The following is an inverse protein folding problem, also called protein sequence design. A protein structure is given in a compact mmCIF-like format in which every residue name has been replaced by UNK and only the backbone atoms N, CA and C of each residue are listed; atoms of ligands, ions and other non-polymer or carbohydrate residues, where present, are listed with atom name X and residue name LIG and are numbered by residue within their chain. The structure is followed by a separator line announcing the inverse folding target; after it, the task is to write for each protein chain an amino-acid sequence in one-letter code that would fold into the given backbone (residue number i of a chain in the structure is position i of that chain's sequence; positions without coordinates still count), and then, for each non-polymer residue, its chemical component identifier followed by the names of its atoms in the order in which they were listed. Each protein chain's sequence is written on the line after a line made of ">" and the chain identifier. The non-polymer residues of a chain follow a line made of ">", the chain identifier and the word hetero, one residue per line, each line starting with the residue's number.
data_IF_078715598649
#
_entry.id   IF_078715598649
#
_cell.length_a   1.000
_cell.length_b   1.000
_cell.length_c   1.000
_cell.angle_alpha   90.00
_cell.angle_beta   90.00
_cell.angle_gamma   90.00
#
_symmetry.space_group_name_H-M   'P 1'
#
loop_
_entity.id
_entity.type
_entity.pdbx_description
1 polymer ?
#
# COMPACT_ATOMS: atom_id res chain seq x y z
N UNK A 1 -11.97 -45.68 -30.74
CA UNK A 1 -10.21 -45.42 -30.88
C UNK A 1 -10.39 -43.80 -30.05
N UNK A 2 -9.10 -43.66 -29.56
CA UNK A 2 -8.71 -42.80 -28.32
C UNK A 2 -9.25 -41.31 -28.59
N UNK A 3 -9.97 -40.76 -28.76
CA UNK A 3 -9.80 -39.39 -29.36
C UNK A 3 -9.12 -38.75 -28.11
N UNK A 4 -9.45 -38.52 -27.00
CA UNK A 4 -8.42 -38.29 -25.72
C UNK A 4 -7.01 -38.55 -25.52
N UNK A 5 -6.62 -39.49 -26.38
CA UNK A 5 -5.16 -40.00 -25.77
C UNK A 5 -4.23 -38.97 -27.45
N UNK A 6 -4.82 -39.19 -28.42
CA UNK A 6 -4.76 -38.04 -29.54
C UNK A 6 -4.55 -36.55 -29.03
N UNK A 7 -5.57 -36.10 -28.56
CA UNK A 7 -5.67 -34.86 -27.92
C UNK A 7 -4.38 -34.36 -26.98
N UNK A 8 -4.03 -35.53 -26.18
CA UNK A 8 -2.93 -35.51 -25.08
C UNK A 8 -1.43 -35.49 -25.73
N UNK A 9 -1.93 -36.50 -27.22
CA UNK A 9 -0.32 -36.37 -27.44
C UNK A 9 -0.20 -35.40 -28.25
N UNK A 10 -1.15 -34.51 -28.98
CA UNK A 10 -0.77 -33.30 -29.70
C UNK A 10 -0.86 -32.11 -28.98
N UNK A 11 -1.18 -32.05 -27.74
CA UNK A 11 -1.22 -30.89 -26.69
C UNK A 11 -0.16 -31.06 -25.83
N UNK A 12 1.06 -32.45 -25.97
CA UNK A 12 2.29 -32.59 -25.22
C UNK A 12 3.16 -31.46 -26.37
N UNK A 13 2.76 -31.85 -27.93
CA UNK A 13 3.69 -31.67 -28.99
C UNK A 13 3.52 -30.02 -28.90
N UNK A 14 2.65 -29.41 -28.53
CA UNK A 14 2.17 -28.04 -29.40
C UNK A 14 2.38 -27.08 -28.22
N UNK A 15 2.09 -27.69 -26.41
CA UNK A 15 2.44 -27.13 -25.08
C UNK A 15 2.59 -27.69 -24.13
N UNK A 16 3.67 -28.06 -23.70
CA UNK A 16 4.22 -29.30 -23.08
C UNK A 16 3.57 -28.78 -22.14
N UNK A 17 3.85 -27.46 -21.26
CA UNK A 17 3.64 -26.62 -20.07
C UNK A 17 1.84 -27.12 -19.68
N UNK A 18 1.19 -27.00 -20.49
CA UNK A 18 -0.28 -26.85 -20.68
C UNK A 18 -0.33 -28.35 -20.20
N UNK A 19 -0.08 -29.34 -21.10
CA UNK A 19 -0.40 -30.71 -20.78
C UNK A 19 0.43 -31.44 -19.77
N UNK A 20 1.07 -30.38 -18.95
CA UNK A 20 1.68 -31.13 -17.47
C UNK A 20 0.24 -30.43 -16.72
N UNK A 21 -0.47 -29.56 -16.66
CA UNK A 21 -1.43 -29.22 -15.74
C UNK A 21 -2.26 -29.81 -15.34
N UNK A 22 -2.42 -30.52 -14.44
CA UNK A 22 -3.82 -31.50 -13.77
C UNK A 22 -4.84 -30.59 -14.19
N UNK A 23 -6.25 -31.28 -14.28
CA UNK A 23 -7.09 -30.80 -15.02
C UNK A 23 -8.32 -30.47 -14.00
N UNK A 24 -7.74 -30.08 -12.86
CA UNK A 24 -8.47 -29.75 -11.19
C UNK A 24 -9.13 -28.49 -11.79
N UNK A 25 -10.53 -28.39 -11.98
CA UNK A 25 -11.27 -27.26 -11.93
C UNK A 25 -10.61 -26.56 -10.56
N UNK A 26 -10.09 -25.28 -10.29
CA UNK A 26 -9.66 -24.83 -9.19
C UNK A 26 -10.81 -24.11 -8.11
N UNK A 27 -12.29 -24.42 -8.85
CA UNK A 27 -13.10 -23.91 -8.23
C UNK A 27 -14.59 -24.94 -8.95
N UNK A 28 -15.14 -25.22 -7.58
CA UNK A 28 -16.69 -26.17 -7.57
C UNK A 28 -17.48 -25.25 -6.70
N UNK A 29 -18.60 -25.79 -6.97
CA UNK A 29 -20.06 -25.32 -6.12
C UNK A 29 -20.09 -26.17 -5.13
N UNK A 30 -20.62 -25.67 -3.95
CA UNK A 30 -20.75 -26.55 -3.08
C UNK A 30 -22.38 -27.44 -3.29
N UNK A 31 -22.43 -28.64 -2.95
CA UNK A 31 -23.52 -29.04 -3.24
C UNK A 31 -24.84 -28.30 -3.14
N UNK A 32 -25.92 -28.22 -4.12
CA UNK A 32 -27.40 -27.55 -3.31
C UNK A 32 -27.37 -26.67 -3.51
N UNK A 33 -26.22 -25.79 -3.89
CA UNK A 33 -26.50 -24.40 -4.39
C UNK A 33 -27.44 -23.86 -5.00
N UNK A 34 -27.35 -24.48 -6.15
CA UNK A 34 -28.56 -24.02 -7.82
C UNK A 34 -30.07 -24.46 -6.84
N UNK A 35 -29.99 -25.08 -5.78
CA UNK A 35 -31.27 -25.49 -5.12
C UNK A 35 -32.19 -24.56 -4.47
N UNK A 36 -31.13 -23.20 -4.05
CA UNK A 36 -31.58 -21.83 -3.43
C UNK A 36 -31.60 -20.88 -4.23
N UNK A 37 -30.69 -20.78 -5.28
CA UNK A 37 -30.40 -19.86 -6.14
C UNK A 37 -32.19 -19.07 -6.55
N UNK A 38 -33.02 -20.07 -6.92
CA UNK A 38 -34.29 -19.22 -7.24
C UNK A 38 -35.26 -18.19 -6.18
N UNK A 39 -34.90 -19.09 -4.60
CA UNK A 39 -35.40 -18.54 -3.83
C UNK A 39 -34.31 -17.07 -3.66
N UNK A 40 -33.46 -17.20 -3.52
CA UNK A 40 -31.84 -16.33 -2.90
C UNK A 40 -32.62 -14.69 -3.91
N UNK A 41 -32.46 -15.09 -5.47
CA UNK A 41 -33.57 -14.02 -6.39
C UNK A 41 -34.57 -13.43 -6.18
N UNK A 42 -35.31 -13.88 -5.65
CA UNK A 42 -36.67 -13.86 -5.55
C UNK A 42 -36.50 -13.07 -4.00
N UNK A 43 -35.95 -13.21 -3.01
CA UNK A 43 -35.62 -12.77 -2.00
C UNK A 43 -35.26 -11.21 -2.59
N UNK A 44 -33.93 -11.41 -2.91
CA UNK A 44 -33.22 -10.75 -3.40
C UNK A 44 -34.17 -9.06 -4.34
N UNK A 45 -34.74 -9.86 -5.14
CA UNK A 45 -35.79 -8.51 -5.73
C UNK A 45 -37.18 -8.29 -4.61
N UNK A 46 -37.34 -8.76 -3.88
CA UNK A 46 -38.13 -7.85 -2.82
C UNK A 46 -37.73 -7.22 -2.31
N UNK A 47 -36.30 -7.23 -1.51
CA UNK A 47 -35.45 -6.36 -0.40
C UNK A 47 -35.24 -5.29 -1.50
N UNK A 48 -35.07 -5.69 -3.00
CA UNK A 48 -34.96 -4.27 -3.74
C UNK A 48 -36.01 -3.42 -3.64
N UNK A 49 -37.00 -3.62 -3.98
CA UNK A 49 -38.52 -3.43 -3.95
C UNK A 49 -39.20 -2.87 -2.81
N UNK A 50 -38.67 -2.89 -1.43
CA UNK A 50 -39.22 -2.48 -0.45
C UNK A 50 -38.82 -1.04 -0.09
N UNK A 51 -40.22 -0.49 0.19
CA UNK A 51 -40.57 0.87 0.13
C UNK A 51 -39.61 1.52 1.24
N UNK A 52 -39.14 0.96 2.02
CA UNK A 52 -38.00 1.58 3.71
C UNK A 52 -37.48 0.59 4.24
N UNK A 53 -36.29 0.94 5.02
CA UNK A 53 -35.05 0.28 5.41
C UNK A 53 -36.33 -0.80 6.69
N UNK A 54 -37.17 -0.61 7.39
CA UNK A 54 -38.06 -1.11 8.11
C UNK A 54 -38.73 -2.49 7.49
N UNK A 55 -39.08 -2.24 6.25
CA UNK A 55 -39.56 -4.02 5.28
C UNK A 55 -38.81 -4.31 4.98
N UNK A 56 -37.69 -4.13 4.52
CA UNK A 56 -36.07 -4.68 4.19
C UNK A 56 -35.69 -5.38 5.42
N UNK A 57 -35.55 -4.90 6.29
CA UNK A 57 -35.67 -5.61 7.76
C UNK A 57 -35.85 -6.69 8.15
N UNK A 58 -37.38 -6.40 7.97
CA UNK A 58 -38.64 -7.19 8.23
C UNK A 58 -38.30 -8.69 7.39
N UNK A 59 -38.03 -8.48 6.23
CA UNK A 59 -37.93 -9.26 5.06
C UNK A 59 -36.47 -10.15 5.35
N UNK A 60 -35.39 -9.65 5.36
CA UNK A 60 -34.22 -10.27 5.73
C UNK A 60 -34.23 -11.23 7.48
N UNK A 61 -34.91 -10.65 8.52
CA UNK A 61 -34.44 -10.75 9.33
C UNK A 61 -35.99 -10.37 10.58
N UNK A 62 -36.97 -10.89 10.13
CA UNK A 62 -38.27 -11.03 11.16
C UNK A 62 -37.78 -10.46 12.56
N UNK A 63 -36.63 -11.15 13.23
CA UNK A 63 -36.37 -11.06 14.51
C UNK A 63 -35.87 -9.35 14.95
N UNK A 64 -35.02 -9.10 13.76
CA UNK A 64 -34.64 -7.73 14.15
C UNK A 64 -35.76 -6.59 13.94
N UNK A 65 -36.73 -7.00 12.71
CA UNK A 65 -37.33 -5.96 12.66
C UNK A 65 -38.65 -5.93 13.97
N UNK A 66 -38.76 -6.65 14.07
CA UNK A 66 -39.73 -6.72 15.46
C UNK A 66 -38.77 -6.51 16.88
N UNK A 67 -37.57 -5.95 16.79
CA UNK A 67 -36.78 -5.35 18.28
C UNK A 67 -37.08 -4.13 18.14
N UNK A 68 -37.71 -3.71 19.06
CA UNK A 68 -37.68 -1.86 19.40
C UNK A 68 -36.36 -1.45 19.48
N UNK A 69 -36.13 -0.12 18.53
CA UNK A 69 -34.46 0.46 18.98
C UNK A 69 -34.26 1.22 20.36
N UNK A 70 -34.84 0.31 21.10
CA UNK A 70 -34.20 0.98 22.62
C UNK A 70 -32.60 0.71 22.48
N UNK A 71 -31.92 1.18 23.59
CA UNK A 71 -30.83 0.82 23.71
C UNK A 71 -31.06 0.26 24.74
N UNK A 72 -30.62 -0.94 25.35
CA UNK A 72 -30.28 -1.98 26.35
C UNK A 72 -29.95 -1.28 27.97
N UNK A 73 -28.98 -0.50 27.23
CA UNK A 73 -28.11 0.20 28.64
C UNK A 73 -27.95 1.78 27.60
N UNK A 74 -28.25 2.45 29.56
CA UNK A 74 -27.89 3.83 29.01
C UNK A 74 -27.32 4.21 30.70
N UNK A 75 -26.79 5.43 30.16
CA UNK A 75 -25.72 6.18 31.30
C UNK A 75 -26.77 6.53 32.31
N UNK A 76 -26.15 7.00 33.81
CA UNK A 76 -27.56 7.92 34.68
C UNK A 76 -27.13 9.39 34.08
N UNK A 77 -28.19 10.15 34.07
CA UNK A 77 -27.88 11.76 33.85
C UNK A 77 -26.70 11.72 34.40
N UNK A 78 -25.77 12.59 34.11
CA UNK A 78 -24.60 13.04 34.98
C UNK A 78 -23.56 12.08 35.28
N UNK A 79 -23.66 11.17 34.41
CA UNK A 79 -22.24 10.08 34.54
C UNK A 79 -21.21 10.44 34.41
N UNK A 80 -21.04 11.11 33.45
CA UNK A 80 -19.64 11.32 33.16
C UNK A 80 -19.05 13.05 33.56
N UNK A 81 -20.10 14.03 33.87
CA UNK A 81 -19.63 15.08 34.80
C UNK A 81 -19.21 14.71 36.20
N UNK A 82 -19.11 13.19 36.89
CA UNK A 82 -18.98 12.69 37.87
C UNK A 82 -17.61 11.96 37.86
N UNK A 83 -17.62 12.56 36.36
CA UNK A 83 -15.97 11.56 36.30
C UNK A 83 -14.59 12.85 36.24
N UNK A 84 -15.06 13.65 35.22
CA UNK A 84 -14.30 14.61 35.20
C UNK A 84 -13.36 15.10 36.37
N UNK A 85 -14.05 15.75 37.75
CA UNK A 85 -13.07 15.91 38.47
C UNK A 85 -12.17 14.53 38.93
N UNK A 86 -12.74 13.47 39.13
CA UNK A 86 -11.64 12.00 39.38
C UNK A 86 -10.49 11.90 38.99
N UNK A 87 -10.74 12.45 37.10
CA UNK A 87 -9.90 12.49 36.34
C UNK A 87 -8.61 13.05 36.24
N UNK A 88 -9.17 15.33 37.01
CA UNK A 88 -8.42 16.38 36.92
C UNK A 88 -7.82 16.11 38.52
N UNK A 89 -7.92 15.50 39.44
CA UNK A 89 -7.88 15.50 41.03
C UNK A 89 -6.57 15.51 41.37
N UNK A 90 -6.21 14.44 39.69
CA UNK A 90 -4.38 14.26 40.60
C UNK A 90 -3.21 15.64 39.96
N UNK A 91 -3.92 16.46 40.08
CA UNK A 91 -3.05 17.79 39.75
C UNK A 91 -2.66 18.52 40.76
N UNK A 92 -2.67 17.74 42.30
CA UNK A 92 -1.73 17.99 43.50
C UNK A 92 -0.55 16.99 43.18
N UNK A 93 0.15 17.93 41.62
CA UNK A 93 1.64 16.99 41.59
C UNK A 93 2.74 18.27 42.35
N UNK A 94 2.98 17.72 43.05
CA UNK A 94 4.45 18.43 43.17
C UNK A 94 5.64 18.82 42.33
N UNK A 95 6.05 19.36 41.47
CA UNK A 95 7.33 18.75 40.71
C UNK A 95 8.01 18.07 41.14
N UNK A 96 7.96 16.91 39.93
CA UNK A 96 8.39 15.88 40.80
C UNK A 96 10.27 16.48 40.72
N UNK A 97 10.74 15.78 41.49
CA UNK A 97 12.94 16.63 41.38
C UNK A 97 13.18 16.05 40.20
N UNK A 98 13.09 17.53 39.93
CA UNK A 98 14.55 17.30 38.64
C UNK A 98 16.19 16.63 39.03
N UNK A 99 16.45 15.59 38.76
CA UNK A 99 18.06 15.80 39.06
C UNK A 99 18.95 15.75 37.66
N UNK A 100 19.56 16.42 37.98
CA UNK A 100 20.64 16.49 36.84
C UNK A 100 21.23 15.17 36.26
N UNK A 101 21.06 14.28 35.02
CA UNK A 101 21.87 13.96 34.77
C UNK A 101 23.03 14.03 34.52
N UNK A 102 24.51 13.46 35.06
CA UNK A 102 25.64 14.15 34.90
C UNK A 102 26.13 13.85 33.30
N UNK A 103 27.18 14.73 32.54
CA UNK A 103 27.22 14.29 31.36
C UNK A 103 28.95 14.24 31.13
N UNK A 104 29.32 13.29 31.13
CA UNK A 104 30.85 13.02 31.36
C UNK A 104 31.67 12.88 30.40
N UNK A 105 32.43 14.51 29.84
CA UNK A 105 33.39 14.94 28.98
C UNK A 105 34.61 14.01 29.37
N UNK A 106 34.77 13.19 28.05
CA UNK A 106 35.86 12.47 28.11
C UNK A 106 36.17 11.77 26.63
N UNK A 107 36.10 13.07 25.65
CA UNK A 107 36.70 13.22 23.70
C UNK A 107 37.72 13.36 23.65
N UNK A 108 38.63 14.04 24.59
CA UNK A 108 39.63 14.66 24.28
C UNK A 108 41.01 13.29 23.96
N UNK A 109 40.88 12.49 24.85
CA UNK A 109 41.82 10.98 24.47
C UNK A 109 41.40 10.77 23.10
N UNK A 110 40.09 10.50 22.80
CA UNK A 110 40.12 10.27 21.09
C UNK A 110 40.79 10.98 20.14
N UNK A 111 40.48 12.74 20.29
CA UNK A 111 41.57 13.66 19.33
C UNK A 111 42.86 13.74 19.71
N UNK A 112 43.16 12.84 20.98
CA UNK A 112 44.65 12.61 20.48
C UNK A 112 45.16 11.19 19.47
N UNK A 113 44.62 10.33 20.34
CA UNK A 113 44.85 9.00 19.18
C UNK A 113 44.80 9.72 17.15
N UNK A 114 43.22 10.33 16.99
CA UNK A 114 43.18 10.60 15.78
C UNK A 114 44.52 11.32 14.97
N UNK A 115 44.75 11.96 16.08
CA UNK A 115 45.93 13.55 15.70
C UNK A 115 47.47 12.40 15.30
N UNK A 116 47.38 11.43 16.11
CA UNK A 116 48.67 10.58 16.09
C UNK A 116 48.66 9.73 14.98
N UNK A 117 47.55 8.96 14.42
CA UNK A 117 47.16 8.46 13.08
C UNK A 117 47.77 9.11 12.26
N UNK A 118 47.04 10.25 12.16
CA UNK A 118 47.38 11.38 11.15
C UNK A 118 48.73 11.55 10.64
N UNK A 119 49.93 11.92 11.51
CA UNK A 119 50.75 12.65 11.85
C UNK A 119 51.61 11.34 10.87
N UNK A 120 51.40 10.01 11.73
CA UNK A 120 52.05 8.95 10.80
C UNK A 120 51.72 8.40 9.40
N UNK A 121 50.24 8.86 9.09
CA UNK A 121 49.95 8.98 7.96
C UNK A 121 50.77 9.62 6.92
N UNK A 122 50.80 10.81 7.40
CA UNK A 122 50.96 11.71 6.44
C UNK A 122 52.85 11.71 6.49
N UNK A 123 53.27 10.90 7.71
CA UNK A 123 54.67 10.60 7.29
C UNK A 123 55.21 9.47 6.44
N UNK A 124 54.03 8.30 6.43
CA UNK A 124 54.07 7.28 5.92
C UNK A 124 54.02 7.65 4.27
N UNK A 125 53.25 8.46 3.87
CA UNK A 125 53.13 9.32 2.54
C UNK A 125 54.11 9.70 1.87
N UNK A 126 54.86 10.52 3.15
CA UNK A 126 56.36 11.41 2.47
C UNK A 126 57.08 10.74 1.99
N UNK A 127 57.38 9.65 2.93
CA UNK A 127 58.61 8.70 2.68
C UNK A 127 58.32 7.02 1.53
N UNK A 128 56.93 7.01 1.83
CA UNK A 128 56.93 5.67 1.05
C UNK A 128 56.67 6.48 -0.71
N UNK A 129 57.28 5.86 -1.69
CA UNK A 129 57.12 5.88 -3.07
C UNK A 129 56.08 4.71 -3.41
N UNK A 130 55.14 5.20 -4.17
CA UNK A 130 54.23 4.64 -4.50
C UNK A 130 54.30 3.47 -5.19
N UNK A 131 54.19 2.34 -4.46
CA UNK A 131 54.02 0.89 -5.04
C UNK A 131 52.40 0.48 -5.13
N UNK A 132 52.07 0.42 -6.97
CA UNK A 132 50.53 0.74 -7.10
C UNK A 132 50.01 -1.23 -6.55
N UNK A 133 48.82 -0.43 -5.78
CA UNK A 133 48.12 -2.08 -5.28
C UNK A 133 46.98 -1.06 -5.25
N UNK A 134 46.26 -1.04 -6.37
CA UNK A 134 44.55 -1.20 -6.41
C UNK A 134 43.82 -2.10 -5.54
N UNK A 135 42.99 -1.31 -4.87
CA UNK A 135 41.38 -1.92 -4.05
C UNK A 135 41.34 -1.26 -3.20
N UNK A 136 40.41 -0.05 -3.75
CA UNK A 136 39.27 0.29 -2.82
C UNK A 136 38.46 0.23 -3.45
N UNK A 137 37.15 -0.12 -2.77
CA UNK A 137 35.63 0.27 -3.12
C UNK A 137 34.87 0.93 -2.49
N UNK A 138 34.42 2.04 -3.44
CA UNK A 138 33.55 3.32 -3.35
C UNK A 138 32.21 3.15 -2.44
N UNK A 139 31.65 3.74 -1.52
CA UNK A 139 30.51 2.91 -1.03
C UNK A 139 29.07 4.56 -2.32
N UNK A 140 28.17 3.28 -2.58
CA UNK A 140 26.98 3.63 -2.95
C UNK A 140 26.30 5.30 -2.82
N UNK A 141 26.65 6.03 -3.67
CA UNK A 141 25.99 7.41 -3.82
C UNK A 141 25.04 7.38 -5.64
N UNK A 142 25.58 6.22 -6.07
CA UNK A 142 25.03 6.19 -7.73
C UNK A 142 23.78 5.49 -7.97
N UNK A 143 23.12 4.86 -6.89
CA UNK A 143 22.11 4.07 -7.21
C UNK A 143 20.75 5.04 -7.33
N UNK A 144 21.05 6.35 -6.28
CA UNK A 144 19.47 7.04 -6.76
C UNK A 144 19.61 7.78 -8.15
N UNK A 145 20.88 8.15 -8.74
CA UNK A 145 20.84 8.84 -10.17
C UNK A 145 20.71 7.77 -10.83
N UNK A 146 21.12 6.89 -11.06
CA UNK A 146 20.68 6.32 -12.32
C UNK A 146 19.17 5.57 -12.20
N UNK A 147 18.66 5.37 -11.61
CA UNK A 147 17.11 4.87 -11.69
C UNK A 147 16.09 5.84 -12.22
N UNK A 148 16.43 7.68 -11.88
CA UNK A 148 15.91 8.81 -12.72
C UNK A 148 16.16 9.06 -13.99
N UNK A 149 17.60 8.43 -14.48
CA UNK A 149 18.04 8.73 -15.68
C UNK A 149 17.15 7.32 -16.56
N UNK A 150 17.05 6.01 -15.58
CA UNK A 150 16.74 4.71 -16.38
C UNK A 150 15.23 5.01 -17.04
N UNK A 151 14.73 5.85 -15.90
CA UNK A 151 13.13 6.18 -16.00
C UNK A 151 13.01 7.42 -17.56
N UNK A 152 13.88 8.74 -17.61
CA UNK A 152 13.61 9.08 -18.35
C UNK A 152 13.80 8.40 -19.79
N UNK A 153 14.61 7.56 -19.92
CA UNK A 153 14.85 6.68 -21.16
C UNK A 153 14.30 5.69 -21.58
N UNK A 154 12.78 5.45 -20.79
CA UNK A 154 12.24 4.40 -21.17
C UNK A 154 10.89 5.13 -22.38
N UNK A 155 10.93 4.74 -23.76
CA UNK A 155 10.04 5.06 -24.60
C UNK A 155 8.35 4.86 -24.19
N UNK A 156 8.00 5.71 -24.08
CA UNK A 156 6.52 6.34 -24.18
C UNK A 156 5.87 4.89 -24.70
N UNK A 157 6.42 4.42 -25.98
CA UNK A 157 5.99 3.23 -26.40
C UNK A 157 6.06 2.17 -25.46
N UNK A 158 6.97 1.97 -24.44
CA UNK A 158 7.19 0.75 -23.49
C UNK A 158 6.57 1.26 -22.67
N UNK A 159 6.21 2.14 -22.08
CA UNK A 159 4.97 2.80 -20.95
C UNK A 159 3.79 2.18 -21.34
N UNK A 160 3.35 2.34 -22.58
CA UNK A 160 2.40 2.15 -22.98
C UNK A 160 1.74 0.66 -23.15
N UNK A 161 2.94 -0.31 -23.39
CA UNK A 161 3.00 -1.62 -23.21
C UNK A 161 2.58 -1.96 -22.27
N UNK A 162 3.80 -1.58 -21.17
CA UNK A 162 3.98 -1.29 -19.89
C UNK A 162 1.98 -1.67 -19.25
N UNK A 163 1.10 -0.21 -19.08
CA UNK A 163 -0.07 0.08 -18.64
C UNK A 163 -0.88 -0.72 -19.45
N UNK A 164 -0.87 -1.22 -20.57
CA UNK A 164 -1.90 -2.07 -21.26
C UNK A 164 -1.57 -3.75 -20.62
N UNK A 165 0.11 -4.31 -20.59
CA UNK A 165 -0.02 -5.62 -19.59
C UNK A 165 -1.06 -5.21 -18.17
N UNK A 166 -0.60 -4.08 -17.30
CA UNK A 166 -0.87 -4.12 -16.31
C UNK A 166 -2.63 -4.13 -16.06
N UNK A 167 -2.97 -3.51 -16.83
CA UNK A 167 -4.22 -3.37 -17.03
C UNK A 167 -4.50 -4.63 -17.34
N UNK A 168 -4.34 -5.82 -18.01
CA UNK A 168 -5.18 -7.45 -18.11
C UNK A 168 -5.27 -7.90 -17.11
N UNK A 169 -4.78 -7.22 -15.47
CA UNK A 169 -5.27 -7.68 -14.19
C UNK A 169 -6.04 -7.03 -13.31
N UNK A 170 -6.71 -6.20 -13.72
CA UNK A 170 -8.32 -5.86 -13.51
C UNK A 170 -9.43 -6.58 -14.16
N UNK A 171 -9.92 -7.43 -13.39
CA UNK A 171 -11.48 -8.01 -14.01
C UNK A 171 -12.45 -6.83 -14.37
N UNK A 172 -12.73 -5.51 -14.84
CA UNK A 172 -14.16 -4.61 -14.67
C UNK A 172 -14.38 -4.91 -16.38
N UNK A 173 -15.84 -4.78 -15.96
CA UNK A 173 -17.08 -4.91 -17.00
C UNK A 173 -17.13 -3.69 -17.97
N UNK A 174 -17.37 -3.89 -18.97
CA UNK A 174 -17.01 -3.06 -20.39
C UNK A 174 -18.41 -2.33 -20.34
N UNK A 175 -19.16 -2.03 -19.34
CA UNK A 175 -20.39 -1.23 -19.48
C UNK A 175 -20.20 -0.38 -17.87
N UNK A 176 -19.74 0.49 -17.65
CA UNK A 176 -19.50 1.47 -16.57
C UNK A 176 -18.46 2.48 -17.02
N UNK A 177 -19.07 3.47 -17.59
CA UNK A 177 -17.90 4.51 -17.57
C UNK A 177 -18.07 5.23 -15.82
N UNK A 178 -17.26 4.42 -15.36
CA UNK A 178 -16.67 4.76 -14.12
C UNK A 178 -16.65 6.20 -14.26
N UNK A 179 -17.19 7.21 -13.95
CA UNK A 179 -16.81 8.63 -13.89
C UNK A 179 -15.62 8.87 -12.67
N UNK A 180 -14.33 8.84 -13.07
CA UNK A 180 -13.44 9.33 -12.12
C UNK A 180 -13.60 10.33 -10.86
N UNK A 181 -13.83 9.78 -9.72
CA UNK A 181 -14.57 11.01 -8.37
C UNK A 181 -12.70 11.38 -8.38
N UNK A 182 -13.11 12.58 -7.82
CA UNK A 182 -12.16 13.44 -7.47
C UNK A 182 -11.49 13.21 -6.51
N UNK A 183 -12.24 12.48 -5.27
CA UNK A 183 -11.21 12.11 -4.28
C UNK A 183 -10.80 10.82 -4.87
N UNK A 184 -10.79 9.88 -5.93
CA UNK A 184 -10.34 8.44 -6.09
C UNK A 184 -8.59 8.87 -6.86
N UNK A 185 -8.90 10.40 -7.54
CA UNK A 185 -7.87 11.01 -8.17
C UNK A 185 -7.01 11.26 -7.07
N UNK A 186 -7.29 12.36 -5.61
CA UNK A 186 -6.63 12.83 -4.87
C UNK A 186 -5.91 11.63 -4.15
N UNK A 187 -6.43 10.61 -3.66
CA UNK A 187 -5.92 9.18 -3.33
C UNK A 187 -4.62 8.52 -4.47
N UNK A 188 -5.33 8.62 -5.35
CA UNK A 188 -3.76 7.93 -6.01
C UNK A 188 -2.82 9.01 -6.23
N UNK A 189 -3.24 10.28 -6.09
CA UNK A 189 -1.77 11.39 -5.76
C UNK A 189 -1.38 11.72 -4.77
N UNK A 190 -1.75 10.80 -3.50
CA UNK A 190 -1.40 10.91 -2.10
C UNK A 190 -0.04 11.26 -1.94
N UNK A 191 0.55 9.50 -2.66
CA UNK A 191 2.22 9.42 -2.19
C UNK A 191 3.03 10.36 -3.25
N UNK A 192 2.73 10.56 -3.77
CA UNK A 192 3.65 11.64 -4.87
C UNK A 192 3.91 12.85 -4.01
N UNK A 193 4.95 13.81 -4.07
CA UNK A 193 5.22 14.84 -3.02
C UNK A 193 4.78 15.89 -4.39
N UNK A 194 4.33 17.11 -3.10
CA UNK A 194 3.66 18.19 -4.06
C UNK A 194 5.36 19.07 -5.04
N UNK A 195 6.47 18.33 -4.67
CA UNK A 195 7.28 19.40 -5.45
C UNK A 195 7.64 18.48 -6.69
N UNK A 196 7.36 17.39 -6.99
CA UNK A 196 7.62 16.71 -8.21
C UNK A 196 6.09 16.97 -8.72
N UNK A 197 4.90 16.99 -8.20
CA UNK A 197 3.87 17.58 -8.96
C UNK A 197 3.91 19.24 -9.76
N UNK A 198 4.61 20.19 -9.38
CA UNK A 198 5.30 21.34 -9.25
C UNK A 198 6.10 21.14 -10.56
N UNK A 199 7.15 20.66 -10.63
CA UNK A 199 7.63 19.96 -11.80
C UNK A 199 6.85 19.46 -12.96
N UNK A 200 6.04 18.47 -12.75
CA UNK A 200 5.46 18.19 -13.74
C UNK A 200 4.51 19.06 -14.69
N UNK A 201 4.00 20.08 -13.78
CA UNK A 201 3.32 20.99 -14.68
C UNK A 201 3.74 21.86 -15.20
N UNK A 202 5.08 22.47 -14.37
CA UNK A 202 6.05 23.18 -15.22
C UNK A 202 6.63 22.65 -16.59
N UNK A 203 6.79 21.70 -16.33
CA UNK A 203 7.36 20.61 -17.41
C UNK A 203 6.82 20.31 -19.12
N UNK A 204 5.10 20.30 -18.44
CA UNK A 204 4.13 20.27 -19.66
C UNK A 204 3.17 20.77 -19.71
N UNK A 205 3.25 21.89 -18.55
CA UNK A 205 1.90 23.28 -18.65
C UNK A 205 2.14 23.61 -20.57
N UNK A 206 1.32 23.45 -21.23
CA UNK A 206 1.20 24.46 -22.47
C UNK A 206 1.24 26.02 -22.21
N UNK A 207 2.53 26.59 -22.60
CA UNK A 207 2.29 28.21 -22.62
C UNK A 207 1.35 28.46 -23.40
N UNK A 208 0.02 28.85 -23.17
CA UNK A 208 -0.93 29.28 -23.92
C UNK A 208 -0.32 30.91 -24.07
N UNK A 209 0.27 30.97 -25.26
CA UNK A 209 0.60 32.77 -25.90
C UNK A 209 -0.74 33.74 -25.66
N UNK A 210 -1.54 33.83 -24.70
CA UNK A 210 -2.24 35.11 -24.97
C UNK A 210 -2.03 36.66 -25.43
N UNK A 211 -2.21 36.61 -26.90
CA UNK A 211 -1.82 37.92 -27.47
C UNK A 211 -2.88 38.97 -27.27
#
# INVERSE_FOLDING_TARGET
>A
MNRRKEILDELIDAAPNVAGIDNQHPYWVPPGYFDKLPQMILLRIKTENAGSVRDEMDLISPLLGGLSKKMPFSTPVGYFESLAPQVTSSDKSEPARVVKMFQPRRTFRLAAAAVTVGIIGLASWMFFKPVQTELAVKPDTEVQGDITNKVNQLSENELANFVESASIFAPYDNNSTSELNADDVMLMLADIPDTELEKYVDQHSVKEKFN
#
